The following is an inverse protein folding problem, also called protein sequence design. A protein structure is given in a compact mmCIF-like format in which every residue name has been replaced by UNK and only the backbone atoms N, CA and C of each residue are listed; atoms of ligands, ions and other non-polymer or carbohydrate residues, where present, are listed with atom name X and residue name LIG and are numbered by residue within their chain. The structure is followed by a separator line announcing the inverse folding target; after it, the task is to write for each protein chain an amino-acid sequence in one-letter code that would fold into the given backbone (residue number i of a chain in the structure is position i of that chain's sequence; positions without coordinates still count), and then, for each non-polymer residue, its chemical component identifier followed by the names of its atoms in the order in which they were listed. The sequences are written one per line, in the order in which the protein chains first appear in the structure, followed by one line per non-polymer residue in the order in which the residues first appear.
data_IF_919812734327
#
_entry.id   IF_919812734327
#
_cell.length_a   1.000
_cell.length_b   1.000
_cell.length_c   1.000
_cell.angle_alpha   90.00
_cell.angle_beta   90.00
_cell.angle_gamma   90.00
#
_symmetry.space_group_name_H-M   'P 1'
#
loop_
_entity.id
_entity.type
_entity.pdbx_description
1 polymer ?
#
# COMPACT_ATOMS: atom_id res chain seq x y z
N UNK A 1 -28.62 -10.03 -19.88
CA UNK A 1 -28.05 -10.76 -19.40
C UNK A 1 -28.34 -12.37 -19.90
N UNK A 2 -26.74 -12.86 -20.36
CA UNK A 2 -26.84 -14.08 -20.92
C UNK A 2 -25.67 -14.96 -20.13
N UNK A 3 -25.86 -16.13 -19.77
CA UNK A 3 -25.37 -16.83 -19.10
C UNK A 3 -26.19 -17.14 -17.41
N UNK A 4 -25.51 -17.94 -16.36
CA UNK A 4 -25.89 -18.52 -15.28
C UNK A 4 -25.42 -17.42 -14.27
N UNK A 5 -25.86 -16.43 -13.34
CA UNK A 5 -25.69 -15.81 -12.29
C UNK A 5 -25.42 -16.84 -11.19
N UNK A 6 -24.33 -16.64 -10.21
CA UNK A 6 -23.70 -17.44 -9.24
C UNK A 6 -22.26 -17.45 -8.94
N UNK A 7 -21.87 -18.19 -7.76
CA UNK A 7 -20.72 -18.07 -7.08
C UNK A 7 -19.78 -18.75 -7.64
N UNK A 8 -18.84 -17.71 -8.45
CA UNK A 8 -17.22 -18.12 -9.40
C UNK A 8 -18.12 -18.09 -10.53
N UNK A 9 -19.28 -17.85 -11.33
CA UNK A 9 -19.69 -17.60 -12.08
C UNK A 9 -19.63 -16.47 -12.91
N UNK A 10 -19.20 -16.40 -14.32
CA UNK A 10 -19.07 -14.88 -14.98
C UNK A 10 -20.10 -14.85 -15.59
N UNK A 11 -21.08 -13.69 -15.45
CA UNK A 11 -22.42 -13.47 -16.64
C UNK A 11 -22.18 -12.32 -17.09
N UNK A 12 -22.60 -12.45 -18.54
CA UNK A 12 -22.47 -11.60 -19.66
C UNK A 12 -23.30 -9.95 -19.38
N UNK A 13 -23.52 -9.18 -19.29
CA UNK A 13 -24.35 -8.04 -18.94
C UNK A 13 -24.33 -7.18 -20.09
N UNK A 14 -25.47 -6.96 -20.58
CA UNK A 14 -25.35 -6.27 -22.01
C UNK A 14 -26.87 -5.93 -22.12
N UNK A 15 -26.81 -4.67 -22.90
CA UNK A 15 -27.62 -3.89 -23.12
C UNK A 15 -28.35 -4.21 -24.50
N UNK A 16 -30.44 -4.21 -24.35
CA UNK A 16 -30.74 -5.51 -25.38
C UNK A 16 -30.76 -4.53 -26.72
N UNK A 17 -30.60 -5.41 -27.90
CA UNK A 17 -30.33 -5.43 -29.26
C UNK A 17 -31.35 -4.28 -29.81
N UNK A 18 -32.42 -4.08 -29.22
CA UNK A 18 -32.88 -3.26 -29.02
C UNK A 18 -32.76 -1.89 -29.36
N UNK A 19 -31.70 -1.25 -28.28
CA UNK A 19 -31.28 -0.04 -27.55
C UNK A 19 -29.80 0.40 -28.78
N UNK A 20 -30.11 1.56 -28.71
CA UNK A 20 -29.03 1.95 -29.10
C UNK A 20 -27.56 1.60 -28.37
N UNK A 21 -26.72 1.07 -29.23
CA UNK A 21 -25.25 0.91 -28.15
C UNK A 21 -24.80 1.83 -27.72
N UNK A 22 -24.17 1.26 -26.11
CA UNK A 22 -23.57 2.43 -25.11
C UNK A 22 -21.96 2.37 -25.57
N UNK A 23 -21.46 3.19 -25.01
CA UNK A 23 -20.21 3.63 -25.25
C UNK A 23 -19.52 2.85 -23.98
N UNK A 24 -20.37 2.87 -22.92
CA UNK A 24 -19.24 1.56 -21.47
C UNK A 24 -20.97 1.58 -21.08
N UNK A 25 -20.50 0.42 -20.14
CA UNK A 25 -21.23 -0.12 -19.05
C UNK A 25 -20.72 -0.59 -17.85
N UNK A 26 -21.37 -0.14 -16.89
CA UNK A 26 -21.05 -0.37 -15.34
C UNK A 26 -22.18 -1.20 -14.63
N UNK A 27 -22.15 -2.49 -14.53
CA UNK A 27 -22.95 -3.29 -13.53
C UNK A 27 -22.53 -4.18 -12.16
N UNK A 28 -23.41 -3.73 -11.07
CA UNK A 28 -23.26 -4.21 -9.92
C UNK A 28 -24.27 -5.31 -9.44
N UNK A 29 -23.44 -6.46 -8.96
CA UNK A 29 -24.86 -7.59 -8.37
C UNK A 29 -24.80 -7.50 -6.59
N UNK A 30 -25.65 -7.11 -6.40
CA UNK A 30 -25.87 -7.74 -5.00
C UNK A 30 -26.76 -8.68 -4.68
N UNK A 31 -26.85 -9.36 -3.43
CA UNK A 31 -27.84 -10.20 -2.69
C UNK A 31 -28.99 -9.79 -2.53
N UNK A 32 -30.22 -10.01 -2.53
CA UNK A 32 -31.61 -9.15 -2.37
C UNK A 32 -31.64 -9.69 -0.80
N UNK A 33 -31.11 -10.62 -0.26
CA UNK A 33 -31.49 -10.97 1.34
C UNK A 33 -29.77 -11.25 1.85
N UNK A 34 -29.83 -10.91 3.29
CA UNK A 34 -27.87 -10.95 3.86
C UNK A 34 -27.64 -9.63 2.92
N UNK A 35 -27.13 -8.61 3.48
CA UNK A 35 -25.63 -7.71 3.00
C UNK A 35 -25.06 -8.70 3.81
N UNK A 36 -24.03 -9.23 2.79
CA UNK A 36 -22.66 -9.57 2.77
C UNK A 36 -21.64 -8.91 2.54
N UNK A 37 -20.94 -7.90 3.82
CA UNK A 37 -19.93 -7.09 3.11
C UNK A 37 -19.19 -7.46 2.63
N UNK A 38 -18.57 -9.13 2.66
CA UNK A 38 -17.50 -9.96 1.97
C UNK A 38 -17.98 -9.74 0.69
N UNK A 39 -19.00 -9.80 0.16
CA UNK A 39 -19.78 -9.93 -1.15
C UNK A 39 -19.75 -8.32 -2.03
N UNK A 40 -19.49 -7.22 -1.30
CA UNK A 40 -19.05 -5.93 -2.51
C UNK A 40 -18.31 -5.60 -1.63
N UNK A 41 -17.31 -5.47 -2.49
CA UNK A 41 -15.98 -4.23 -1.94
C UNK A 41 -16.35 -2.68 -1.74
N UNK A 42 -17.12 -2.88 -0.60
CA UNK A 42 -18.43 -1.80 -0.32
C UNK A 42 -17.49 -0.30 -0.29
N UNK A 43 -16.35 -0.28 0.07
CA UNK A 43 -15.18 0.72 0.42
C UNK A 43 -14.87 1.19 -0.81
N UNK A 44 -14.73 0.68 -1.36
CA UNK A 44 -14.49 1.03 -3.32
C UNK A 44 -15.46 1.38 -3.83
N UNK A 45 -16.68 1.35 -3.81
CA UNK A 45 -17.97 1.58 -4.33
C UNK A 45 -18.77 2.94 -3.59
N UNK A 46 -18.10 2.49 -2.23
CA UNK A 46 -18.54 4.20 -1.65
C UNK A 46 -17.99 4.90 -1.86
N UNK A 47 -16.31 5.33 -2.11
CA UNK A 47 -16.08 6.49 -2.52
C UNK A 47 -16.44 6.63 -4.06
N UNK A 48 -16.98 6.07 -4.91
CA UNK A 48 -17.24 6.49 -6.04
C UNK A 48 -18.81 6.87 -5.88
N UNK A 49 -19.38 6.01 -5.33
CA UNK A 49 -20.97 5.98 -5.03
C UNK A 49 -21.52 7.35 -4.17
N UNK A 50 -20.68 7.56 -3.30
CA UNK A 50 -21.35 8.89 -2.36
C UNK A 50 -20.84 10.01 -3.33
N UNK A 51 -19.79 9.70 -4.51
CA UNK A 51 -19.53 11.35 -5.30
C UNK A 51 -20.24 11.09 -6.53
N UNK A 52 -21.00 10.21 -6.82
CA UNK A 52 -21.76 10.43 -8.12
C UNK A 52 -23.28 9.93 -7.75
N UNK A 53 -23.56 9.61 -6.55
CA UNK A 53 -24.87 9.50 -5.98
C UNK A 53 -25.49 11.33 -6.13
N UNK A 54 -25.25 11.95 -5.99
CA UNK A 54 -25.86 13.36 -5.39
C UNK A 54 -25.72 14.17 -6.43
N UNK A 55 -25.78 14.40 -7.93
CA UNK A 55 -26.63 15.29 -9.51
C UNK A 55 -25.35 14.86 -9.95
N UNK A 56 -25.39 14.87 -11.36
CA UNK A 56 -26.96 15.05 -12.14
C UNK A 56 -26.44 13.51 -13.25
N UNK A 57 -27.59 13.30 -14.39
CA UNK A 57 -27.83 12.60 -15.64
C UNK A 57 -27.53 13.34 -16.56
N UNK A 58 -25.77 13.42 -16.48
CA UNK A 58 -25.11 14.15 -17.61
C UNK A 58 -24.30 12.57 -17.58
N UNK A 59 -23.52 12.03 -18.95
CA UNK A 59 -22.48 11.05 -19.36
C UNK A 59 -21.50 11.26 -18.39
N UNK A 60 -20.41 10.32 -18.47
CA UNK A 60 -19.32 10.22 -17.50
C UNK A 60 -18.49 11.37 -17.59
N UNK A 61 -18.33 11.91 -19.07
CA UNK A 61 -17.45 12.83 -19.37
C UNK A 61 -17.45 14.16 -18.84
N UNK A 62 -18.52 14.91 -18.37
CA UNK A 62 -18.64 16.01 -17.66
C UNK A 62 -18.01 15.85 -16.37
N UNK A 63 -18.15 14.90 -15.88
CA UNK A 63 -17.88 14.66 -14.37
C UNK A 63 -16.37 14.29 -14.31
N UNK A 64 -15.86 13.78 -15.37
CA UNK A 64 -14.41 13.32 -15.79
C UNK A 64 -13.63 14.89 -15.41
N UNK A 65 -14.39 15.91 -16.53
CA UNK A 65 -13.93 17.65 -15.97
C UNK A 65 -13.95 17.92 -14.88
N UNK A 66 -14.30 17.19 -14.07
CA UNK A 66 -14.28 18.04 -12.66
C UNK A 66 -13.68 17.30 -11.19
N UNK A 67 -13.11 15.86 -11.66
CA UNK A 67 -11.94 15.04 -10.79
C UNK A 67 -11.16 15.98 -10.83
N UNK A 68 -10.60 15.47 -9.19
CA UNK A 68 -9.87 16.27 -8.07
C UNK A 68 -8.62 16.92 -9.08
N UNK A 69 -8.11 17.83 -9.18
CA UNK A 69 -6.66 18.04 -9.01
C UNK A 69 -6.56 18.44 -7.40
N UNK A 70 -5.67 17.89 -7.33
CA UNK A 70 -4.39 18.26 -5.98
C UNK A 70 -3.75 19.33 -6.23
N UNK A 71 -3.52 20.29 -5.76
CA UNK A 71 -2.44 21.38 -6.26
C UNK A 71 -1.82 21.60 -4.86
N UNK A 72 -0.41 21.34 -4.92
CA UNK A 72 0.63 22.04 -4.13
C UNK A 72 0.78 23.62 -4.54
N UNK A 73 1.12 24.38 -4.08
CA UNK A 73 1.32 26.07 -4.28
C UNK A 73 1.98 26.59 -3.14
N UNK A 74 3.49 26.64 -4.21
CA UNK A 74 4.41 27.78 -3.45
C UNK A 74 3.99 29.23 -3.84
N UNK A 75 4.17 30.18 -2.23
CA UNK A 75 4.69 31.83 -2.69
C UNK A 75 5.59 31.88 -1.94
N UNK A 76 7.06 32.38 -2.47
CA UNK A 76 8.26 32.85 -2.06
C UNK A 76 8.28 34.37 -2.09
N UNK A 77 8.51 35.23 -1.34
CA UNK A 77 8.29 36.76 -1.21
C UNK A 77 9.61 37.19 -0.09
N UNK A 78 10.93 38.09 -0.67
CA UNK A 78 11.04 39.14 0.56
C UNK A 78 10.66 39.40 1.73
N UNK A 79 10.75 38.78 2.92
CA UNK A 79 10.95 39.65 4.08
C UNK A 79 11.36 39.44 5.17
N UNK A 80 11.89 40.45 5.91
CA UNK A 80 12.61 40.47 7.15
C UNK A 80 11.90 40.22 8.00
N UNK A 81 12.67 39.49 8.85
CA UNK A 81 12.03 38.96 10.39
C UNK A 81 12.87 38.49 11.52
N UNK A 82 12.55 38.64 12.67
CA UNK A 82 13.74 38.11 13.68
C UNK A 82 12.73 37.13 14.56
N UNK A 83 12.98 36.05 14.65
CA UNK A 83 12.55 34.42 15.29
C UNK A 83 13.46 34.31 15.93
N UNK A 84 13.25 33.97 17.80
CA UNK A 84 13.69 33.84 18.78
C UNK A 84 15.42 34.16 18.48
N UNK A 85 15.68 35.56 17.90
CA UNK A 85 17.00 36.10 18.18
C UNK A 85 17.54 36.19 16.79
N UNK A 86 17.25 35.12 16.26
CA UNK A 86 18.30 34.86 14.74
C UNK A 86 17.29 36.14 13.51
N UNK A 87 17.67 36.10 11.94
CA UNK A 87 16.95 36.95 11.55
C UNK A 87 17.08 35.78 9.76
N UNK A 88 16.15 36.33 9.79
CA UNK A 88 16.22 35.95 7.89
C UNK A 88 14.92 36.77 7.26
N UNK A 89 15.68 36.79 6.04
CA UNK A 89 15.29 37.58 4.64
C UNK A 89 14.61 37.24 3.40
N UNK A 90 13.54 35.66 3.99
CA UNK A 90 12.88 35.09 2.34
C UNK A 90 12.06 34.46 3.62
N UNK A 91 10.57 34.75 3.31
CA UNK A 91 10.01 33.90 3.70
C UNK A 91 9.52 32.90 2.35
N UNK A 92 8.85 31.21 2.74
CA UNK A 92 8.58 30.79 1.83
C UNK A 92 7.11 30.44 2.35
N UNK A 93 5.68 30.39 1.78
CA UNK A 93 4.58 29.78 2.06
C UNK A 93 4.55 28.88 1.24
N UNK A 94 3.96 27.37 1.92
CA UNK A 94 3.47 25.97 1.04
C UNK A 94 1.94 26.03 1.46
N UNK A 95 1.04 26.19 0.25
CA UNK A 95 -0.07 24.93 0.81
C UNK A 95 -0.78 23.95 -0.27
N UNK A 96 -2.08 23.27 0.02
CA UNK A 96 -1.99 22.01 -1.00
C UNK A 96 -3.49 22.63 -0.86
N UNK A 97 -4.06 22.81 -1.66
CA UNK A 97 -5.78 22.72 -2.36
C UNK A 97 -5.97 21.63 -3.18
N UNK A 98 -7.21 21.38 -2.64
CA UNK A 98 -8.04 20.32 -3.78
C UNK A 98 -9.20 21.04 -4.42
N UNK A 99 -8.90 21.71 -5.87
CA UNK A 99 -9.82 22.29 -6.25
C UNK A 99 -11.51 21.47 -6.93
N UNK A 100 -11.84 21.64 -5.10
CA UNK A 100 -13.34 20.30 -4.97
C UNK A 100 -13.90 21.36 -4.32
N UNK A 101 -15.37 21.39 -4.93
CA UNK A 101 -16.16 21.98 -3.25
C UNK A 101 -16.98 20.91 -2.42
N UNK A 102 -16.35 20.06 -2.65
CA UNK A 102 -16.71 18.85 -1.62
C UNK A 102 -16.00 18.44 -0.59
N UNK A 103 -14.08 18.76 -1.28
CA UNK A 103 -13.40 18.15 -0.76
C UNK A 103 -13.16 19.32 1.05
N UNK A 104 -13.91 18.62 2.23
CA UNK A 104 -13.80 19.00 3.65
C UNK A 104 -11.86 19.43 3.47
N UNK A 105 -11.35 20.35 3.61
CA UNK A 105 -9.83 21.06 3.33
C UNK A 105 -9.56 20.25 5.15
N UNK A 106 -9.89 19.05 5.76
CA UNK A 106 -9.52 18.51 6.55
C UNK A 106 -9.01 17.12 6.04
N UNK A 107 -9.49 16.59 4.85
CA UNK A 107 -9.07 15.12 4.35
C UNK A 107 -7.46 14.89 3.92
N UNK A 108 -7.07 16.14 3.40
CA UNK A 108 -5.37 15.83 3.28
C UNK A 108 -4.65 16.39 4.52
N UNK A 109 -4.13 15.49 5.50
CA UNK A 109 -3.13 15.80 6.04
C UNK A 109 -1.86 16.09 5.56
N UNK A 110 -1.53 17.47 4.83
CA UNK A 110 -0.31 17.79 4.40
C UNK A 110 0.42 18.53 5.23
N UNK A 111 1.96 18.12 5.42
CA UNK A 111 2.80 18.24 6.16
C UNK A 111 4.35 18.38 5.13
N UNK A 112 4.55 19.93 5.42
CA UNK A 112 5.89 19.96 4.46
C UNK A 112 7.13 20.26 5.20
N UNK A 113 7.04 19.63 6.51
CA UNK A 113 7.95 19.12 7.40
C UNK A 113 9.00 19.00 6.89
N UNK A 114 9.18 17.94 5.45
CA UNK A 114 10.48 17.50 5.02
C UNK A 114 10.86 17.78 3.72
N UNK A 115 10.50 19.22 3.47
CA UNK A 115 10.38 20.09 2.83
C UNK A 115 11.83 20.84 2.56
N UNK A 116 12.40 20.88 1.50
CA UNK A 116 14.07 21.01 1.62
C UNK A 116 14.55 22.35 0.68
N UNK A 117 15.11 23.19 1.32
CA UNK A 117 15.61 24.24 0.61
C UNK A 117 17.37 23.83 -0.27
N UNK A 118 17.82 24.02 -1.47
CA UNK A 118 18.68 24.15 -2.15
C UNK A 118 19.07 25.23 -2.70
N UNK A 119 20.75 25.87 -2.71
CA UNK A 119 21.04 26.39 -3.41
C UNK A 119 21.54 26.12 -5.32
N UNK A 120 22.10 27.00 -5.53
CA UNK A 120 22.79 26.66 -7.13
C UNK A 120 23.82 25.72 -7.24
N UNK A 121 24.55 25.37 -6.01
CA UNK A 121 25.52 24.77 -5.57
C UNK A 121 24.83 23.01 -5.36
N UNK A 122 23.77 23.09 -5.07
CA UNK A 122 23.12 21.82 -4.24
C UNK A 122 23.52 21.53 -2.98
N UNK A 123 23.69 22.85 -1.98
CA UNK A 123 23.81 23.02 -0.47
C UNK A 123 22.50 22.52 0.28
N UNK A 124 22.20 22.17 0.56
CA UNK A 124 20.53 22.03 1.60
C UNK A 124 20.99 23.41 2.62
N UNK A 125 20.02 24.35 2.70
CA UNK A 125 19.39 25.13 3.77
C UNK A 125 18.86 24.96 4.31
N UNK A 126 19.37 24.89 5.72
CA UNK A 126 18.19 25.41 7.11
C UNK A 126 17.61 26.09 7.20
N UNK A 127 16.01 26.00 7.47
CA UNK A 127 14.84 27.19 8.16
C UNK A 127 15.89 27.99 9.44
N UNK A 128 15.54 29.09 9.48
CA UNK A 128 15.49 29.88 10.64
C UNK A 128 14.09 29.96 11.16
N UNK A 129 13.30 29.56 11.16
CA UNK A 129 11.78 29.05 11.05
C UNK A 129 11.44 28.14 10.38
N UNK A 130 11.71 26.79 10.92
CA UNK A 130 11.03 25.34 10.52
C UNK A 130 9.19 25.95 10.05
N UNK A 131 8.96 24.91 9.08
CA UNK A 131 7.54 24.83 8.75
C UNK A 131 6.40 24.64 9.55
N UNK A 132 5.37 25.81 9.99
CA UNK A 132 4.51 26.21 10.83
C UNK A 132 3.64 26.59 10.36
N UNK A 133 2.16 26.11 10.88
CA UNK A 133 1.06 27.39 10.59
C UNK A 133 0.58 28.38 11.77
N UNK A 134 -0.10 29.00 11.01
CA UNK A 134 -0.23 30.38 11.39
C UNK A 134 -2.16 30.43 12.31
N UNK A 135 -2.32 30.59 13.27
CA UNK A 135 -3.89 29.99 13.62
C UNK A 135 -4.84 30.70 13.05
N UNK A 136 -4.80 31.20 11.75
CA UNK A 136 -6.06 31.48 10.79
C UNK A 136 -5.00 31.39 9.45
N UNK A 137 -4.47 30.54 9.19
CA UNK A 137 -4.05 30.45 7.69
C UNK A 137 -3.90 28.93 7.39
N UNK A 138 -4.58 28.71 6.17
CA UNK A 138 -4.39 27.27 5.47
C UNK A 138 -2.78 26.61 5.01
N UNK A 139 -2.34 28.14 5.20
CA UNK A 139 -0.87 27.64 4.52
C UNK A 139 0.45 27.34 5.67
N UNK A 140 1.36 26.74 5.04
CA UNK A 140 2.46 26.56 6.44
C UNK A 140 3.85 27.47 5.80
N UNK A 141 4.17 27.70 6.79
CA UNK A 141 5.47 28.96 6.46
C UNK A 141 6.76 28.87 6.91
N UNK A 142 7.61 28.73 6.30
CA UNK A 142 9.06 28.63 6.86
C UNK A 142 9.88 29.77 6.40
N UNK A 143 10.81 30.33 6.99
CA UNK A 143 11.58 31.46 6.83
C UNK A 143 13.14 31.54 7.02
N UNK A 144 13.91 31.77 6.25
CA UNK A 144 15.17 31.42 5.40
C UNK A 144 15.79 32.46 5.43
N UNK A 145 17.54 32.37 5.75
CA UNK A 145 18.66 33.73 5.37
C UNK A 145 19.08 33.28 4.94
N UNK A 146 18.92 33.60 3.41
CA UNK A 146 19.64 33.68 2.07
C UNK A 146 20.72 34.49 1.87
N UNK A 147 21.26 34.43 1.44
CA UNK A 147 22.66 35.23 0.82
C UNK A 147 22.41 36.57 0.24
N UNK A 148 23.00 37.75 0.71
CA UNK A 148 23.03 38.83 0.85
C UNK A 148 23.81 39.70 -0.19
N UNK A 149 24.49 39.23 -0.52
CA UNK A 149 25.96 39.55 -0.87
C UNK A 149 25.57 39.56 -2.66
N UNK A 150 24.87 38.42 -2.90
CA UNK A 150 25.07 37.33 -4.46
C UNK A 150 23.69 37.19 -4.63
N UNK A 151 23.08 37.61 -6.24
CA UNK A 151 22.29 36.97 -6.69
C UNK A 151 21.93 35.63 -6.77
N UNK A 152 20.83 34.82 -6.55
CA UNK A 152 21.06 33.15 -6.64
C UNK A 152 20.03 32.36 -7.24
N UNK A 153 19.96 31.36 -7.66
CA UNK A 153 18.74 30.58 -7.94
C UNK A 153 19.14 29.46 -6.70
N UNK A 154 17.51 29.17 -6.36
CA UNK A 154 17.05 27.95 -5.29
C UNK A 154 15.90 27.39 -5.78
N UNK A 155 16.28 26.01 -4.84
CA UNK A 155 15.43 25.09 -5.53
C UNK A 155 14.91 24.33 -4.37
N UNK A 156 13.29 24.73 -4.10
CA UNK A 156 12.16 23.71 -2.62
C UNK A 156 11.67 22.33 -3.52
N UNK A 157 12.51 21.67 -2.71
CA UNK A 157 11.71 20.04 -3.15
C UNK A 157 10.86 19.97 -1.92
N UNK A 158 9.62 19.76 -2.06
CA UNK A 158 8.41 19.14 -1.22
C UNK A 158 8.19 17.75 -1.00
N UNK A 159 8.03 17.47 -0.47
CA UNK A 159 7.44 15.93 0.00
C UNK A 159 6.36 15.56 -0.97
N UNK A 160 5.68 16.46 -1.71
CA UNK A 160 4.12 16.11 -1.98
C UNK A 160 5.04 15.52 -3.38
N UNK A 161 5.39 15.41 -4.16
CA UNK A 161 5.88 14.30 -4.95
C UNK A 161 5.05 15.07 -6.41
N UNK A 162 4.33 15.99 -6.74
CA UNK A 162 4.57 16.60 -7.60
C UNK A 162 5.07 17.22 -8.69
N UNK A 163 6.05 17.56 -8.62
CA UNK A 163 6.89 18.25 -9.59
C UNK A 163 8.87 17.93 -8.61
N UNK A 164 9.55 18.19 -9.50
CA UNK A 164 11.04 18.36 -9.59
C UNK A 164 11.48 19.14 -8.51
N UNK A 165 11.01 19.73 -7.70
CA UNK A 165 10.75 21.06 -7.11
C UNK A 165 10.31 22.60 -7.93
N UNK A 166 10.11 23.39 -7.00
CA UNK A 166 10.12 24.81 -6.94
C UNK A 166 11.47 25.51 -7.09
N UNK A 167 11.81 26.64 -8.49
CA UNK A 167 13.02 27.10 -8.64
C UNK A 167 12.35 28.60 -8.70
N UNK A 168 13.34 29.17 -7.98
CA UNK A 168 12.89 30.93 -7.68
C UNK A 168 14.43 31.47 -7.73
N UNK A 169 14.50 32.03 -7.97
CA UNK A 169 15.43 33.23 -8.16
C UNK A 169 15.02 34.88 -6.48
N UNK A 170 16.35 34.83 -5.85
CA UNK A 170 16.61 35.78 -5.20
C UNK A 170 17.27 37.30 -5.84
N UNK A 171 16.71 38.31 -5.50
CA UNK A 171 17.66 39.45 -5.43
C UNK A 171 17.72 39.88 -4.40
N UNK A 172 18.71 40.07 -3.53
CA UNK A 172 19.08 40.48 -2.54
C UNK A 172 19.33 42.11 -2.43
N UNK A 173 19.68 42.69 -3.34
CA UNK A 173 19.97 44.24 -3.31
C UNK A 173 18.79 45.07 -4.33
N UNK A 174 17.56 44.06 -4.48
CA UNK A 174 15.98 44.54 -5.29
C UNK A 174 15.26 44.01 -4.00
N UNK A 175 15.55 43.49 -2.74
CA UNK A 175 14.85 43.09 -2.22
C UNK A 175 13.84 42.50 -2.41
N UNK A 176 13.48 41.39 -3.48
CA UNK A 176 12.66 40.95 -4.21
C UNK A 176 13.41 39.66 -4.46
N UNK A 177 11.99 38.72 -4.82
CA UNK A 177 12.40 37.42 -5.49
C UNK A 177 11.26 37.38 -6.64
N UNK A 178 12.06 36.71 -7.93
CA UNK A 178 11.50 36.09 -9.31
C UNK A 178 11.17 34.62 -9.57
N UNK A 179 10.03 34.22 -10.38
CA UNK A 179 9.20 33.07 -10.23
C UNK A 179 8.75 32.41 -8.20
N UNK A 180 8.59 33.54 -7.75
CA UNK A 180 8.06 33.51 -6.23
C UNK A 180 6.92 32.90 -5.99
N UNK A 181 6.23 32.65 -7.05
CA UNK A 181 4.56 32.04 -7.10
C UNK A 181 4.80 30.64 -8.16
N UNK A 182 4.33 29.52 -7.97
CA UNK A 182 4.51 28.81 -8.77
C UNK A 182 3.28 27.46 -8.25
N UNK A 183 3.01 27.04 -8.90
CA UNK A 183 1.79 25.98 -8.16
C UNK A 183 1.77 24.50 -9.45
N UNK A 184 1.61 23.12 -8.57
CA UNK A 184 2.01 22.12 -9.44
C UNK A 184 0.35 21.05 -9.24
N UNK A 185 -0.42 20.67 -10.28
CA UNK A 185 -1.06 20.43 -10.27
C UNK A 185 -1.43 18.87 -10.12
N UNK A 186 -1.74 17.66 -9.92
CA UNK A 186 -2.15 16.54 -9.91
C UNK A 186 -3.31 16.75 -11.12
N UNK A 187 -3.22 16.48 -12.34
CA UNK A 187 -4.19 16.06 -13.76
C UNK A 187 -3.95 17.22 -14.62
N UNK A 188 -2.54 17.74 -14.71
CA UNK A 188 -2.67 18.99 -15.64
C UNK A 188 -2.54 18.82 -17.18
N UNK A 189 -2.27 17.44 -17.33
CA UNK A 189 -2.01 16.64 -18.81
C UNK A 189 -3.95 16.03 -19.36
N UNK A 190 -4.84 16.67 -19.41
CA UNK A 190 -5.72 16.38 -20.03
C UNK A 190 -5.80 14.65 -20.52
N UNK A 191 -6.41 13.75 -19.67
CA UNK A 191 -5.95 12.23 -19.94
C UNK A 191 -7.00 11.87 -21.02
N UNK A 192 -6.43 11.40 -21.70
CA UNK A 192 -7.11 10.73 -22.70
C UNK A 192 -8.77 9.95 -22.69
N UNK A 193 -9.55 9.61 -22.99
CA UNK A 193 -10.36 8.72 -23.40
C UNK A 193 -9.94 7.03 -22.85
N UNK A 194 -9.14 6.70 -23.31
CA UNK A 194 -7.91 5.43 -23.52
C UNK A 194 -7.24 5.80 -22.12
N UNK A 195 -6.82 6.71 -21.21
CA UNK A 195 -5.88 6.49 -20.09
C UNK A 195 -7.11 6.67 -18.93
N UNK A 196 -7.99 7.35 -18.99
CA UNK A 196 -9.36 7.06 -18.06
C UNK A 196 -10.17 6.35 -17.99
N UNK A 197 -9.86 5.44 -19.40
CA UNK A 197 -10.65 3.82 -19.49
C UNK A 197 -9.66 2.97 -18.84
N UNK A 198 -8.17 2.99 -19.03
CA UNK A 198 -7.18 2.24 -18.54
C UNK A 198 -6.94 2.37 -16.90
N UNK A 199 -7.02 3.27 -16.46
CA UNK A 199 -7.31 3.65 -14.84
C UNK A 199 -8.54 3.24 -14.43
N UNK A 200 -9.45 3.36 -14.65
CA UNK A 200 -10.96 2.68 -14.54
C UNK A 200 -11.32 1.27 -14.46
N UNK A 201 -10.50 0.65 -15.71
CA UNK A 201 -10.60 -1.05 -16.47
C UNK A 201 -9.41 -1.69 -14.91
N UNK A 202 -8.28 -1.27 -15.05
CA UNK A 202 -7.19 -1.32 -13.38
C UNK A 202 -8.00 -1.14 -12.51
N UNK A 203 -8.99 -0.41 -11.70
CA UNK A 203 -9.32 -0.11 -10.35
C UNK A 203 -10.60 -1.46 -10.54
N UNK A 204 -11.86 -1.30 -11.35
CA UNK A 204 -12.94 -2.28 -11.27
C UNK A 204 -12.31 -3.49 -11.63
N UNK A 205 -11.34 -4.47 -12.43
CA UNK A 205 -11.39 -5.06 -13.03
C UNK A 205 -10.64 -5.97 -11.61
N UNK A 206 -10.01 -5.28 -10.23
CA UNK A 206 -9.46 -6.24 -9.56
C UNK A 206 -11.10 -6.62 -8.71
N UNK A 207 -12.39 -5.86 -9.02
CA UNK A 207 -13.75 -6.17 -8.24
C UNK A 207 -13.88 -7.17 -8.35
N UNK A 208 -14.49 -8.62 -8.43
CA UNK A 208 -15.36 -9.55 -8.69
C UNK A 208 -17.25 -8.85 -8.77
N UNK A 209 -17.29 -8.31 -7.75
CA UNK A 209 -19.13 -8.40 -7.41
C UNK A 209 -19.18 -6.85 -8.75
N UNK A 210 -18.36 -6.07 -9.85
CA UNK A 210 -18.81 -5.55 -10.55
C UNK A 210 -18.02 -5.68 -12.17
N UNK A 211 -19.10 -4.85 -13.10
CA UNK A 211 -18.79 -5.44 -14.66
C UNK A 211 -18.87 -4.42 -14.88
N UNK A 212 -17.47 -3.92 -15.30
CA UNK A 212 -16.90 -2.77 -16.24
C UNK A 212 -16.68 -3.23 -17.51
N UNK A 213 -17.05 -2.19 -18.54
CA UNK A 213 -16.54 -2.79 -20.09
C UNK A 213 -17.19 -1.46 -21.09
N UNK A 214 -16.46 -1.52 -21.99
CA UNK A 214 -16.34 -0.84 -23.28
C UNK A 214 -17.71 -1.29 -24.19
N UNK A 215 -18.11 -0.25 -24.42
CA UNK A 215 -19.73 -0.95 -25.47
C UNK A 215 -20.74 -0.93 -24.75
N UNK A 216 -21.49 -1.62 -25.07
CA UNK A 216 -23.11 -2.23 -24.71
C UNK A 216 -22.54 -3.45 -23.83
N UNK A 217 -21.99 -4.16 -23.49
CA UNK A 217 -21.12 -5.45 -22.35
C UNK A 217 -20.69 -5.21 -22.01
N UNK A 218 -20.39 -5.96 -20.54
CA UNK A 218 -19.49 -6.28 -19.41
C UNK A 218 -19.11 -7.79 -18.88
N UNK A 219 -18.53 -8.22 -18.28
CA UNK A 219 -18.15 -9.51 -17.89
C UNK A 219 -18.30 -9.16 -16.35
N UNK A 220 -19.92 -10.12 -15.99
CA UNK A 220 -19.96 -10.01 -14.43
C UNK A 220 -18.92 -11.14 -13.50
N UNK A 221 -18.70 -11.17 -12.59
CA UNK A 221 -17.69 -11.74 -11.85
C UNK A 221 -18.24 -12.40 -10.75
N UNK A 222 -19.39 -13.20 -10.08
CA UNK A 222 -19.62 -13.00 -8.49
C UNK A 222 -18.65 -13.93 -7.72
N UNK A 223 -18.17 -13.50 -6.59
CA UNK A 223 -17.31 -14.29 -5.81
C UNK A 223 -17.67 -15.65 -5.36
N UNK A 224 -17.09 -16.51 -5.40
CA UNK A 224 -17.14 -17.75 -4.89
C UNK A 224 -17.73 -18.50 -4.14
N UNK A 225 -17.57 -16.97 -2.94
CA UNK A 225 -18.45 -17.19 -1.80
C UNK A 225 -19.48 -16.21 -1.45
N UNK A 226 -20.30 -16.05 -2.40
CA UNK A 226 -21.30 -15.13 -2.78
C UNK A 226 -22.64 -16.10 -2.61
N UNK A 227 -23.24 -15.61 -1.94
CA UNK A 227 -24.42 -16.23 -1.04
C UNK A 227 -25.32 -17.23 -2.37
N UNK A 228 -24.81 -18.46 -1.88
CA UNK A 228 -24.89 -19.66 -3.05
C UNK A 228 -26.87 -19.83 -2.87
N UNK A 229 -27.70 -19.47 -2.05
CA UNK A 229 -28.90 -19.48 -2.14
C UNK A 229 -29.70 -18.03 -2.47
N UNK A 230 -29.61 -17.09 -3.37
CA UNK A 230 -30.35 -15.53 -3.44
C UNK A 230 -31.34 -15.53 -4.62
N UNK A 231 -31.90 -14.42 -4.40
CA UNK A 231 -32.28 -13.51 -5.90
C UNK A 231 -31.04 -12.54 -5.51
N UNK A 232 -30.30 -12.40 -7.13
CA UNK A 232 -29.32 -11.21 -7.29
C UNK A 232 -29.93 -9.95 -8.01
N UNK A 233 -29.45 -8.74 -7.25
CA UNK A 233 -30.39 -7.48 -7.77
C UNK A 233 -29.29 -6.87 -8.59
N UNK A 234 -29.06 -7.28 -10.18
CA UNK A 234 -28.17 -6.64 -10.56
C UNK A 234 -28.39 -5.15 -11.25
N UNK A 235 -27.90 -3.96 -10.48
CA UNK A 235 -27.82 -2.97 -11.34
C UNK A 235 -27.16 -2.20 -12.64
N UNK A 236 -27.47 -1.85 -13.30
CA UNK A 236 -26.79 -1.74 -14.55
C UNK A 236 -27.15 -0.54 -14.83
N UNK A 237 -25.83 0.47 -15.23
CA UNK A 237 -26.06 1.65 -15.70
C UNK A 237 -24.56 1.93 -17.29
N UNK A 238 -25.96 2.51 -18.36
CA UNK A 238 -25.32 2.48 -19.52
C UNK A 238 -25.14 3.82 -19.60
N UNK A 239 -23.49 4.47 -20.48
CA UNK A 239 -23.68 5.41 -21.20
C UNK A 239 -23.86 5.22 -22.77
N UNK A 240 -24.77 6.36 -23.30
CA UNK A 240 -25.48 6.38 -24.76
C UNK A 240 -24.29 7.67 -24.95
N UNK A 241 -23.94 6.90 -26.31
CA UNK A 241 -23.28 8.54 -26.88
C UNK A 241 -21.74 8.88 -26.20
N UNK A 242 -21.34 9.92 -26.94
CA UNK A 242 -19.68 10.26 -26.68
C UNK A 242 -19.87 11.84 -26.30
N UNK A 243 -18.37 12.09 -25.46
CA UNK A 243 -18.59 13.47 -25.76
C UNK A 243 -19.74 14.23 -24.42
N UNK A 244 -19.24 15.59 -24.47
CA UNK A 244 -20.28 16.23 -23.75
C UNK A 244 -22.17 16.17 -23.70
N UNK A 245 -22.32 15.40 -24.60
CA UNK A 245 -23.95 15.31 -24.95
C UNK A 245 -24.06 13.67 -24.74
N UNK A 246 -23.40 12.63 -24.14
CA UNK A 246 -23.60 11.40 -23.62
C UNK A 246 -24.39 11.23 -22.48
N UNK A 247 -24.96 10.31 -22.82
CA UNK A 247 -26.56 10.55 -21.44
C UNK A 247 -26.80 9.20 -20.69
N UNK A 248 -27.00 8.88 -19.48
CA UNK A 248 -27.10 7.90 -18.52
C UNK A 248 -28.15 7.27 -18.52
N UNK A 249 -27.83 5.95 -18.53
CA UNK A 249 -29.41 4.62 -18.71
C UNK A 249 -29.37 3.66 -17.40
N UNK A 250 -30.34 3.79 -16.63
CA UNK A 250 -29.78 2.51 -15.68
C UNK A 250 -30.81 1.88 -15.93
N UNK A 251 -30.88 0.60 -16.10
CA UNK A 251 -31.36 -0.79 -16.10
C UNK A 251 -31.24 -1.65 -14.82
N UNK A 252 -32.47 -2.48 -14.62
CA UNK A 252 -32.22 -3.29 -13.80
C UNK A 252 -33.00 -4.61 -13.98
N UNK A 253 -32.23 -5.83 -13.24
CA UNK A 253 -32.16 -7.16 -13.75
C UNK A 253 -32.09 -7.64 -12.65
N UNK A 254 -33.02 -8.60 -11.94
CA UNK A 254 -33.11 -9.85 -11.19
C UNK A 254 -33.04 -10.87 -11.93
N UNK A 255 -31.62 -12.03 -11.17
CA UNK A 255 -31.60 -13.07 -11.84
C UNK A 255 -31.76 -14.14 -10.50
N UNK A 256 -31.98 -15.29 -10.12
CA UNK A 256 -32.15 -16.23 -9.12
C UNK A 256 -30.71 -16.51 -9.51
N UNK A 257 -29.93 -16.90 -8.68
CA UNK A 257 -28.79 -17.29 -8.47
C UNK A 257 -28.50 -18.81 -8.96
N UNK A 258 -27.85 -19.50 -9.50
CA UNK A 258 -27.74 -20.70 -9.87
C UNK A 258 -26.48 -21.59 -8.65
N UNK A 259 -26.75 -22.04 -7.29
CA UNK A 259 -26.25 -22.46 -6.54
C UNK A 259 -25.19 -23.24 -6.65
N UNK A 260 -24.14 -22.85 -6.66
CA UNK A 260 -22.52 -23.07 -6.50
C UNK A 260 -23.02 -24.75 -6.29
N UNK A 261 -22.90 -26.06 -7.23
CA UNK A 261 -23.04 -27.21 -6.72
C UNK A 261 -22.19 -27.71 -5.29
N UNK A 262 -20.99 -26.75 -5.27
CA UNK A 262 -19.83 -27.60 -4.32
C UNK A 262 -19.27 -25.95 -3.99
N UNK A 263 -20.01 -25.24 -2.46
CA UNK A 263 -19.23 -24.14 -2.21
C UNK A 263 -17.64 -24.28 -2.03
N UNK A 264 -16.83 -23.28 -2.05
CA UNK A 264 -16.04 -23.61 -1.41
C UNK A 264 -15.56 -23.14 -0.07
N UNK A 265 -14.84 -24.30 0.45
CA UNK A 265 -14.45 -24.17 1.96
C UNK A 265 -13.73 -22.81 2.24
N UNK A 266 -13.74 -22.02 3.17
CA UNK A 266 -13.53 -20.86 4.03
C UNK A 266 -12.53 -21.11 4.24
N UNK A 267 -11.12 -20.53 4.03
CA UNK A 267 -10.13 -21.06 4.88
C UNK A 267 -9.36 -19.38 5.87
N UNK A 268 -8.58 -19.54 6.69
CA UNK A 268 -8.39 -18.40 8.12
C UNK A 268 -7.11 -17.91 6.90
N UNK A 269 -7.40 -16.44 7.43
CA UNK A 269 -6.09 -15.39 7.27
C UNK A 269 -5.37 -15.23 8.58
N UNK A 270 -3.79 -14.71 8.04
CA UNK A 270 -3.41 -14.58 9.11
C UNK A 270 -2.70 -12.96 8.85
N UNK A 271 -2.72 -12.66 9.77
CA UNK A 271 -2.52 -11.06 9.75
C UNK A 271 -1.27 -10.34 10.47
N UNK A 272 -0.16 -10.09 9.91
CA UNK A 272 1.74 -9.70 10.58
C UNK A 272 1.23 -7.72 10.35
N UNK A 273 2.23 -7.35 11.09
CA UNK A 273 2.14 -6.10 10.96
C UNK A 273 3.70 -5.71 11.19
N UNK A 274 4.33 -4.79 10.63
CA UNK A 274 5.46 -3.81 10.71
C UNK A 274 5.10 -2.48 10.72
N UNK A 275 6.25 -1.56 11.52
CA UNK A 275 7.18 -2.18 12.74
C UNK A 275 6.12 -2.99 13.85
N UNK A 276 6.86 -3.32 14.58
CA UNK A 276 6.18 -4.11 15.68
C UNK A 276 5.79 -3.53 16.86
N UNK A 277 5.96 -2.18 16.60
CA UNK A 277 5.57 -1.28 17.94
C UNK A 277 5.50 0.07 17.46
N UNK A 278 4.35 0.64 16.31
CA UNK A 278 4.23 1.39 15.71
C UNK A 278 3.43 2.51 16.90
N UNK A 279 3.54 3.86 16.60
CA UNK A 279 3.03 4.71 17.33
C UNK A 279 2.40 5.92 16.45
N UNK A 280 1.72 6.95 16.45
CA UNK A 280 0.86 7.71 15.91
C UNK A 280 2.03 8.69 15.06
N UNK A 281 1.29 8.63 14.14
CA UNK A 281 2.26 8.99 12.81
C UNK A 281 2.50 7.88 11.60
N UNK A 282 3.26 7.05 12.32
CA UNK A 282 4.08 5.86 11.80
C UNK A 282 3.10 5.01 10.45
N UNK A 283 4.13 4.93 9.46
CA UNK A 283 3.34 4.35 8.65
C UNK A 283 3.22 2.60 9.30
N UNK A 284 2.11 2.11 8.84
CA UNK A 284 1.85 0.70 9.24
C UNK A 284 2.07 -0.36 8.13
N UNK A 285 2.71 -0.95 7.32
CA UNK A 285 2.38 -2.12 7.08
C UNK A 285 1.36 -3.49 7.32
N UNK A 286 0.99 -3.82 6.74
CA UNK A 286 -0.11 -5.17 6.74
C UNK A 286 0.21 -6.12 6.25
N UNK A 287 0.88 -7.21 6.12
CA UNK A 287 0.63 -8.39 5.39
C UNK A 287 -0.19 -9.40 5.77
N UNK A 288 -0.72 -10.09 4.89
CA UNK A 288 -2.19 -10.69 4.83
C UNK A 288 -1.83 -11.84 3.85
N UNK A 289 -1.48 -13.47 4.69
CA UNK A 289 -1.64 -14.82 4.39
C UNK A 289 -2.83 -15.27 4.87
N UNK A 290 -2.21 -16.58 3.97
CA UNK A 290 -3.31 -17.69 4.32
C UNK A 290 -2.33 -18.76 5.50
N UNK A 291 -3.26 -20.15 5.65
CA UNK A 291 -2.96 -20.44 7.13
C UNK A 291 -1.05 -21.38 6.44
N UNK A 292 -1.30 -21.06 5.47
CA UNK A 292 0.21 -21.54 5.18
C UNK A 292 1.61 -20.79 4.65
N UNK A 293 0.73 -19.67 5.54
CA UNK A 293 2.40 -18.32 5.38
C UNK A 293 2.58 -17.48 3.83
N UNK A 294 1.25 -18.12 2.72
CA UNK A 294 1.29 -17.61 1.52
C UNK A 294 0.68 -16.19 1.15
N UNK A 295 1.08 -15.25 0.35
CA UNK A 295 0.58 -13.92 0.48
C UNK A 295 -0.43 -13.89 -0.20
N UNK A 296 -1.88 -12.95 0.12
CA UNK A 296 -2.98 -13.07 -0.43
C UNK A 296 -3.32 -11.99 -0.56
N UNK A 297 -3.14 -11.58 -2.38
CA UNK A 297 -3.53 -10.26 -2.75
C UNK A 297 -5.40 -10.42 -2.90
N UNK A 298 -5.52 -9.08 -3.09
CA UNK A 298 -7.29 -8.75 -3.84
C UNK A 298 -8.21 -8.45 -3.00
N UNK A 299 -7.58 -8.57 -1.47
CA UNK A 299 -8.69 -8.59 -0.39
C UNK A 299 -8.54 -7.08 0.35
N UNK A 300 -10.15 -6.53 0.72
CA UNK A 300 -10.11 -5.31 1.16
C UNK A 300 -9.23 -4.86 2.36
N UNK A 301 -8.65 -4.24 2.79
CA UNK A 301 -8.67 -3.79 4.37
C UNK A 301 -9.05 -2.17 4.71
N UNK A 302 -9.69 -2.05 5.80
CA UNK A 302 -10.74 -0.88 5.95
C UNK A 302 -9.88 -0.47 7.52
N UNK A 303 -9.54 1.02 7.77
CA UNK A 303 -9.21 1.26 8.73
C UNK A 303 -10.07 2.22 9.17
N UNK A 304 -11.14 1.77 10.19
CA UNK A 304 -11.92 2.12 11.18
C UNK A 304 -11.91 2.67 11.65
N UNK A 305 -12.02 3.99 12.65
CA UNK A 305 -12.34 5.14 14.00
C UNK A 305 -13.38 5.58 14.07
N UNK A 306 -14.37 5.27 15.13
CA UNK A 306 -15.38 6.17 15.60
C UNK A 306 -16.37 6.27 14.74
N UNK A 307 -16.93 5.00 13.85
CA UNK A 307 -17.68 4.20 12.95
C UNK A 307 -17.55 5.33 11.22
N UNK A 308 -16.25 6.04 11.48
CA UNK A 308 -15.65 6.34 9.80
C UNK A 308 -14.53 5.71 9.46
N UNK A 309 -14.87 5.09 8.02
CA UNK A 309 -13.61 4.61 7.44
C UNK A 309 -12.51 5.29 7.18
N UNK A 310 -11.38 5.90 7.74
CA UNK A 310 -10.66 6.69 7.70
C UNK A 310 -9.23 6.14 6.25
N UNK A 311 -9.24 4.89 6.20
CA UNK A 311 -8.60 4.23 5.06
C UNK A 311 -9.38 3.00 4.60
N UNK A 312 -8.99 2.95 3.10
CA UNK A 312 -9.84 1.64 2.20
C UNK A 312 -8.74 1.37 1.26
N UNK A 313 -8.21 0.13 1.14
CA UNK A 313 -7.46 -0.25 0.58
C UNK A 313 -7.53 -1.96 -0.20
N UNK A 314 -6.89 -2.34 -0.44
CA UNK A 314 -6.75 -3.66 -1.88
C UNK A 314 -5.11 -4.33 -1.41
N UNK A 315 -5.34 -5.34 -0.54
CA UNK A 315 -4.13 -6.18 -0.76
C UNK A 315 -3.40 -6.52 -2.00
N UNK A 316 -1.83 -5.98 -2.24
CA UNK A 316 -1.27 -6.44 -3.48
C UNK A 316 -1.33 -7.53 -3.71
N UNK A 317 -0.56 -7.85 -5.41
CA UNK A 317 0.07 -9.31 -5.16
C UNK A 317 1.10 -9.81 -4.52
N UNK A 318 1.45 -9.41 -3.47
CA UNK A 318 2.10 -9.91 -2.24
C UNK A 318 1.70 -9.55 -0.50
N UNK A 319 0.31 -9.71 -0.77
CA UNK A 319 -0.94 -9.43 0.18
C UNK A 319 -0.25 -8.63 0.87
N UNK A 320 0.06 -7.13 1.03
CA UNK A 320 0.91 -6.24 1.65
C UNK A 320 -0.27 -4.81 0.99
N UNK A 321 -0.54 -4.28 2.23
CA UNK A 321 -1.28 -2.83 2.47
C UNK A 321 -0.45 -1.99 3.05
N UNK A 322 -0.77 -0.93 3.17
CA UNK A 322 0.12 0.23 4.46
C UNK A 322 -0.73 1.30 4.27
N UNK A 323 -0.43 1.68 5.76
CA UNK A 323 -1.32 3.13 6.18
C UNK A 323 -1.06 4.07 7.38
N UNK A 324 -1.21 5.32 7.46
CA UNK A 324 -0.44 5.67 8.54
C UNK A 324 -0.93 5.70 10.07
N UNK A 325 -1.05 5.62 10.98
CA UNK A 325 -1.65 5.46 11.82
C UNK A 325 -1.80 6.64 12.74
N UNK A 326 -3.10 7.06 13.13
CA UNK A 326 -3.76 7.83 14.13
C UNK A 326 -3.70 7.87 15.74
N UNK A 327 -3.42 8.46 16.81
CA UNK A 327 -4.05 7.78 18.04
C UNK A 327 -5.39 7.34 18.14
N UNK A 328 -5.23 6.43 19.07
CA UNK A 328 -7.13 6.26 19.48
C UNK A 328 -7.27 4.71 19.08
N UNK A 329 -8.53 4.31 18.98
CA UNK A 329 -8.93 3.01 19.23
C UNK A 329 -9.58 3.06 17.45
N UNK A 330 -9.01 1.84 16.89
CA UNK A 330 -9.26 1.62 15.41
C UNK A 330 -9.46 0.36 15.43
N UNK A 331 -10.35 -0.11 14.50
CA UNK A 331 -10.81 -1.36 13.76
C UNK A 331 -10.25 -1.57 12.52
N UNK A 332 -9.56 -2.52 12.51
CA UNK A 332 -9.39 -3.37 10.87
C UNK A 332 -9.78 -4.21 10.71
N UNK A 333 -10.61 -4.29 9.18
CA UNK A 333 -11.48 -5.30 8.70
C UNK A 333 -10.64 -5.85 7.39
N UNK A 334 -10.66 -6.57 7.52
CA UNK A 334 -9.87 -7.58 6.25
C UNK A 334 -10.92 -8.63 5.66
N UNK A 335 -11.48 -8.41 4.43
CA UNK A 335 -12.13 -9.52 4.05
C UNK A 335 -12.56 -9.29 2.37
N UNK A 336 -12.63 -10.51 1.57
CA UNK A 336 -12.50 -10.94 0.77
C UNK A 336 -12.38 -12.30 0.05
N UNK A 337 -12.00 -12.82 -1.44
CA UNK A 337 -11.95 -13.61 -1.78
C UNK A 337 -12.63 -15.17 -0.93
N UNK A 338 -12.12 -15.87 -0.57
CA UNK A 338 -12.52 -17.44 0.15
C UNK A 338 -11.93 -17.49 1.56
N UNK A 339 -11.96 -16.49 2.05
CA UNK A 339 -11.60 -16.42 3.56
C UNK A 339 -12.73 -15.70 4.51
N UNK A 340 -12.42 -16.35 5.84
CA UNK A 340 -12.94 -15.75 6.63
C UNK A 340 -12.44 -14.49 6.95
N UNK A 341 -13.82 -13.57 7.34
CA UNK A 341 -13.50 -11.72 7.45
C UNK A 341 -12.21 -11.66 8.71
N UNK A 342 -11.23 -11.18 8.51
CA UNK A 342 -10.42 -10.34 9.60
C UNK A 342 -11.06 -9.59 10.62
N UNK A 343 -10.74 -9.30 11.91
CA UNK A 343 -10.95 -8.11 12.19
C UNK A 343 -9.94 -8.10 13.26
N UNK A 344 -9.19 -7.11 13.77
CA UNK A 344 -8.62 -6.78 14.73
C UNK A 344 -8.91 -5.11 15.15
N UNK A 345 -8.80 -4.92 16.39
CA UNK A 345 -8.96 -3.66 17.37
C UNK A 345 -7.32 -3.33 18.30
N UNK A 346 -7.25 -2.07 17.69
CA UNK A 346 -6.16 -1.71 18.09
C UNK A 346 -5.94 -0.35 18.71
N UNK A 347 -5.11 0.33 19.68
CA UNK A 347 -5.25 1.17 20.35
C UNK A 347 -3.74 1.91 20.57
N UNK A 348 -4.09 3.14 19.94
CA UNK A 348 -2.68 3.73 19.42
C UNK A 348 -2.58 5.14 20.24
N UNK A 349 -1.16 4.61 21.22
CA UNK A 349 -0.99 5.88 22.09
C UNK A 349 0.49 6.30 21.65
N UNK A 350 1.19 7.04 22.50
CA UNK A 350 2.51 7.64 22.56
C UNK A 350 3.43 7.01 22.59
N UNK A 351 3.30 5.86 24.01
CA UNK A 351 4.17 4.55 24.42
C UNK A 351 3.82 3.52 23.37
N UNK A 352 3.16 3.40 22.46
CA UNK A 352 3.04 2.17 21.52
C UNK A 352 1.00 1.55 21.07
N UNK A 353 1.28 0.77 20.76
CA UNK A 353 -0.23 -0.30 20.68
C UNK A 353 0.07 -1.13 21.06
N UNK A 354 -1.31 -1.59 21.34
CA UNK A 354 -1.94 -2.36 21.96
C UNK A 354 -3.18 -2.65 21.27
N UNK A 355 -3.59 -4.35 21.12
CA UNK A 355 -4.49 -4.79 20.94
C UNK A 355 -5.38 -4.81 22.03
N UNK A 356 -7.22 -5.15 21.97
CA UNK A 356 -7.96 -5.10 22.64
C UNK A 356 -7.99 -5.84 23.78
N UNK A 357 -7.44 -7.08 23.48
CA UNK A 357 -7.23 -8.07 24.59
C UNK A 357 -5.82 -8.01 25.31
N UNK A 358 -5.42 -6.46 25.19
CA UNK A 358 -4.26 -6.42 25.44
C UNK A 358 -3.00 -7.17 25.47
N UNK A 359 -2.86 -7.99 24.61
CA UNK A 359 -1.50 -8.19 23.81
C UNK A 359 -0.68 -7.10 22.62
N UNK A 360 0.54 -7.71 22.39
CA UNK A 360 1.40 -6.65 21.76
C UNK A 360 0.47 -6.95 20.36
N UNK A 361 1.24 -5.76 19.29
CA UNK A 361 0.39 -6.21 17.69
C UNK A 361 1.31 -7.45 17.26
N UNK A 362 0.69 -8.50 16.68
CA UNK A 362 1.15 -9.47 15.64
C UNK A 362 2.16 -8.95 14.73
N UNK A 363 3.30 -8.87 15.23
CA UNK A 363 4.36 -8.77 14.38
C UNK A 363 5.05 -9.84 13.58
N UNK A 364 5.86 -9.31 12.40
CA UNK A 364 6.31 -9.96 11.44
C UNK A 364 7.83 -9.08 10.92
N UNK A 365 8.70 -9.04 11.48
CA UNK A 365 10.05 -7.89 12.17
C UNK A 365 10.45 -7.68 10.97
N UNK A 366 10.83 -9.39 10.33
CA UNK A 366 11.97 -9.61 9.06
C UNK A 366 10.88 -9.74 8.14
N UNK A 367 9.33 -10.03 8.02
CA UNK A 367 8.79 -10.21 6.85
C UNK A 367 9.29 -11.79 6.06
N UNK A 368 9.64 -12.39 6.77
CA UNK A 368 9.49 -13.82 6.18
C UNK A 368 8.52 -14.69 6.34
N UNK A 369 7.55 -13.83 7.16
CA UNK A 369 6.14 -14.98 7.39
C UNK A 369 5.80 -15.60 8.64
N UNK A 370 6.95 -15.69 9.48
CA UNK A 370 6.78 -15.98 10.66
C UNK A 370 6.30 -14.72 11.71
N UNK A 371 5.63 -15.27 12.72
CA UNK A 371 5.44 -13.97 13.72
C UNK A 371 6.40 -14.36 14.49
N UNK A 372 6.88 -12.61 14.87
CA UNK A 372 8.08 -12.42 15.98
C UNK A 372 7.43 -13.65 17.21
N UNK A 373 6.51 -13.86 17.63
CA UNK A 373 6.05 -14.80 18.82
C UNK A 373 6.62 -16.16 18.55
N UNK A 374 6.85 -16.58 17.07
CA UNK A 374 6.64 -18.00 16.69
C UNK A 374 8.23 -18.24 16.12
N UNK A 375 8.71 -17.19 15.94
CA UNK A 375 10.39 -16.74 15.23
C UNK A 375 11.26 -16.61 16.24
N UNK A 376 12.44 -17.79 16.17
CA UNK A 376 13.42 -18.32 17.07
C UNK A 376 14.72 -17.32 16.56
N UNK A 377 14.41 -16.24 15.29
CA UNK A 377 15.64 -15.45 14.68
C UNK A 377 14.72 -14.37 14.23
N UNK A 378 13.33 -13.26 15.05
CA UNK A 378 12.80 -12.66 14.60
C UNK A 378 13.49 -11.13 13.25
N UNK A 379 14.42 -10.98 13.49
CA UNK A 379 15.34 -10.22 12.84
C UNK A 379 16.30 -10.75 11.62
N UNK A 380 16.03 -11.96 11.22
CA UNK A 380 16.72 -12.69 10.15
C UNK A 380 16.20 -13.34 9.38
N UNK A 381 15.61 -12.93 7.96
CA UNK A 381 14.40 -13.36 6.87
C UNK A 381 14.97 -14.79 6.36
N UNK A 382 15.98 -15.10 6.58
CA UNK A 382 16.39 -16.48 6.19
C UNK A 382 16.84 -17.45 6.89
N UNK A 383 16.09 -17.24 8.96
CA UNK A 383 16.11 -18.02 9.79
C UNK A 383 14.77 -18.12 10.68
N UNK A 384 13.89 -18.92 10.44
CA UNK A 384 12.96 -19.41 11.72
C UNK A 384 12.67 -20.29 13.01
N UNK A 385 13.94 -21.01 12.86
CA UNK A 385 13.87 -22.33 13.61
C UNK A 385 15.04 -22.66 14.12
N UNK A 386 15.26 -22.83 15.31
CA UNK A 386 17.10 -23.66 16.14
C UNK A 386 16.64 -24.80 16.82
N UNK A 387 16.39 -26.02 16.04
CA UNK A 387 15.43 -27.14 16.45
C UNK A 387 16.46 -28.35 17.36
N UNK A 388 17.46 -27.36 17.64
CA UNK A 388 18.61 -28.35 18.95
C UNK A 388 18.61 -27.00 19.53
N UNK A 389 18.74 -25.59 19.77
CA UNK A 389 18.83 -24.97 20.49
C UNK A 389 20.70 -24.32 21.08
N UNK A 390 21.08 -24.69 19.76
CA UNK A 390 22.84 -23.94 20.00
C UNK A 390 23.33 -22.83 19.47
N UNK A 391 21.71 -22.06 18.51
CA UNK A 391 21.78 -20.55 18.47
C UNK A 391 22.19 -20.43 17.55
N UNK A 392 22.43 -21.17 16.47
CA UNK A 392 22.78 -21.65 15.00
C UNK A 392 21.03 -22.12 14.53
N UNK A 393 20.85 -20.71 13.26
CA UNK A 393 19.32 -21.56 13.14
C UNK A 393 19.43 -22.63 11.82
N UNK A 394 18.14 -23.47 11.53
CA UNK A 394 18.35 -24.66 10.95
C UNK A 394 18.87 -24.70 9.64
N UNK A 395 18.87 -23.73 9.04
CA UNK A 395 19.08 -23.28 7.46
C UNK A 395 20.53 -22.97 7.44
N UNK A 396 21.05 -22.33 8.42
CA UNK A 396 22.44 -21.97 8.37
C UNK A 396 23.32 -23.41 9.37
N UNK A 397 22.60 -24.42 10.12
CA UNK A 397 23.57 -25.04 10.81
C UNK A 397 23.63 -26.47 10.00
N UNK A 398 24.90 -27.07 9.59
CA UNK A 398 25.30 -28.17 8.90
C UNK A 398 23.97 -29.59 9.87
N UNK A 399 24.46 -29.39 11.31
CA UNK A 399 23.58 -30.75 12.06
C UNK A 399 22.43 -30.25 12.73
N UNK A 400 21.27 -29.47 12.23
CA UNK A 400 20.06 -29.02 12.79
C UNK A 400 19.20 -29.72 13.86
N UNK A 401 20.23 -31.16 14.67
CA UNK A 401 19.48 -31.56 15.41
C UNK A 401 20.47 -32.46 16.83
N UNK A 402 21.85 -31.60 16.64
CA UNK A 402 23.17 -31.94 17.13
C UNK A 402 23.61 -30.78 18.24
N UNK A 403 22.82 -29.59 18.85
CA UNK A 403 23.58 -28.70 19.91
C UNK A 403 25.27 -28.73 20.29
N UNK A 404 25.98 -29.87 19.69
CA UNK A 404 27.18 -29.83 20.24
C UNK A 404 28.15 -29.59 18.52
N UNK A 405 27.41 -29.26 17.24
CA UNK A 405 27.71 -29.06 15.97
C UNK A 405 27.30 -28.41 15.00
N UNK A 406 27.93 -27.26 14.70
CA UNK A 406 27.27 -26.07 13.91
C UNK A 406 27.86 -26.74 12.22
N UNK A 407 29.25 -26.67 12.13
CA UNK A 407 29.65 -26.72 10.81
C UNK A 407 30.14 -28.00 10.55
N UNK A 408 30.09 -28.24 9.09
CA UNK A 408 31.00 -29.67 8.75
C UNK A 408 32.16 -29.03 7.81
N UNK A 409 33.14 -28.41 7.74
CA UNK A 409 34.12 -27.47 7.48
C UNK A 409 34.43 -28.10 5.72
N UNK A 410 34.80 -29.49 5.57
CA UNK A 410 35.54 -30.64 4.81
C UNK A 410 34.42 -31.48 4.25
N UNK A 411 32.96 -30.91 4.60
CA UNK A 411 32.05 -31.84 4.19
C UNK A 411 31.82 -33.21 3.87
N UNK A 412 32.94 -34.24 5.05
CA UNK A 412 32.47 -35.22 5.01
C UNK A 412 31.54 -35.73 5.80
N UNK A 413 30.19 -35.23 6.14
CA UNK A 413 29.29 -35.44 7.39
C UNK A 413 29.54 -35.82 8.34
N UNK A 414 30.52 -35.27 8.95
CA UNK A 414 30.99 -35.15 10.82
C UNK A 414 31.45 -33.99 10.91
N UNK A 415 31.37 -33.32 12.10
CA UNK A 415 31.04 -31.94 12.44
C UNK A 415 32.01 -31.82 13.09
N UNK A 416 32.85 -30.49 12.85
CA UNK A 416 34.35 -29.72 13.39
C UNK A 416 34.58 -30.60 14.92
N UNK A 417 33.57 -30.08 15.71
CA UNK A 417 34.16 -30.30 17.16
C UNK A 417 34.02 -32.24 17.28
N UNK A 418 33.52 -32.88 16.82
CA UNK A 418 33.80 -34.77 16.86
C UNK A 418 35.07 -34.78 16.32
N UNK A 419 35.52 -34.10 14.83
CA UNK A 419 36.54 -34.39 14.30
C UNK A 419 37.99 -33.43 15.48
N UNK A 420 38.02 -32.54 16.58
CA UNK A 420 38.69 -32.37 17.07
C UNK A 420 38.91 -33.21 18.37
N UNK A 421 37.91 -33.95 18.49
CA UNK A 421 38.07 -35.10 20.07
C UNK A 421 38.78 -36.34 19.13
N UNK A 422 38.78 -36.78 17.94
CA UNK A 422 39.43 -37.75 17.22
C UNK A 422 40.86 -37.73 16.81
N UNK A 423 41.42 -36.74 17.02
CA UNK A 423 42.87 -36.40 17.32
C UNK A 423 43.94 -36.25 18.24
N UNK A 424 44.00 -37.90 18.67
CA UNK A 424 44.69 -38.67 19.53
C UNK A 424 45.84 -39.91 18.88
N UNK A 425 46.90 -39.57 18.26
CA UNK A 425 47.39 -41.27 18.14
C UNK A 425 47.31 -41.30 16.53
N UNK A 426 48.28 -41.03 15.95
CA UNK A 426 49.87 -41.45 15.46
C UNK A 426 50.50 -40.92 14.81
N UNK A 427 51.86 -40.44 14.77
CA UNK A 427 52.62 -40.59 13.26
C UNK A 427 53.77 -41.62 14.13
N UNK A 428 53.90 -42.72 13.46
CA UNK A 428 54.84 -43.23 13.95
C UNK A 428 56.24 -42.71 12.90
N UNK A 429 57.43 -42.22 13.78
CA UNK A 429 58.64 -42.17 12.87
C UNK A 429 58.68 -43.27 11.89
N UNK A 430 58.81 -43.26 10.93
CA UNK A 430 59.45 -43.82 9.79
C UNK A 430 60.82 -42.94 9.35
N UNK A 431 61.79 -43.22 10.08
CA UNK A 431 63.64 -43.29 9.06
C UNK A 431 63.75 -43.66 8.37
N UNK A 432 63.58 -43.41 7.03
CA UNK A 432 63.90 -44.17 5.59
C UNK A 432 65.80 -43.59 5.77
N UNK A 433 66.51 -44.24 6.11
CA UNK A 433 67.84 -44.38 5.46
C UNK A 433 67.66 -45.24 4.07
N UNK A 434 68.26 -44.41 3.24
CA UNK A 434 68.36 -44.56 1.79
C UNK A 434 68.82 -45.92 1.16
N UNK A 435 68.68 -46.19 -0.40
CA UNK A 435 68.77 -46.89 -1.07
C UNK A 435 68.54 -48.01 -1.52
N UNK A 436 67.82 -47.95 -2.43
CA UNK A 436 67.52 -48.72 -3.82
C UNK A 436 66.80 -50.34 -3.34
N UNK A 437 66.10 -50.35 -4.08
CA UNK A 437 64.97 -51.92 -4.93
C UNK A 437 64.63 -53.21 -4.30
N UNK A 438 64.08 -53.63 -3.49
CA UNK A 438 63.20 -54.97 -4.44
C UNK A 438 62.23 -55.24 -4.17
N UNK A 439 61.53 -56.11 -4.90
CA UNK A 439 59.67 -56.29 -4.88
C UNK A 439 59.60 -57.46 -4.59
N UNK A 440 59.54 -58.12 -3.44
CA UNK A 440 58.90 -59.60 -3.08
C UNK A 440 57.68 -60.15 -2.14
N UNK A 441 57.12 -60.55 -3.37
CA UNK A 441 54.89 -60.75 -3.21
C UNK A 441 55.54 -62.13 -2.71
N UNK A 442 54.94 -62.47 -1.21
CA UNK A 442 54.67 -64.10 -0.81
C UNK A 442 53.66 -64.22 -0.10
N UNK A 443 52.68 -64.94 -1.18
CA UNK A 443 51.65 -65.92 -1.23
C UNK A 443 51.28 -66.64 0.37
N UNK A 444 50.00 -66.23 0.62
CA UNK A 444 49.15 -67.69 0.70
C UNK A 444 47.59 -67.22 -0.21
#
# INVERSE_FOLDING_TARGET
MTGALGPGQTTNIALDSGNESATRILALATPRNGFDPATIDFSAFTELGYVQAREAFGGWIPVEKDLVSVCEKMDVWHEERWDDGQHSNVRISLRQEANNRYASSGLLAYDPSNAVLTDSEGNTLTPVSDWNKEEWEDSYYANFKLDEDDEGTYTLTSNAGYGDGYEFLYYPHEYRTDNGEQEFCTGDEEMTDDEIFDLVDDLFSTLDSVAWGIGSSADLRLPILSSPNGDYTVIAVAQKGSGDNATMVAAFGSEISVPNPEPPQQENLTLSFSPPNPKPGDTVQISVTDEANQPVPGLSVLLVKDNLTLVASISNDNGLTSFVLPAGTLHIWVSGGNYYPAHLTIIVTDDGVLTDDGEELPADSDGDGVLDADDEFPDDPDETADSDGDGVGDNADAFPNDPDETMDSDGDGVGDNAQQEGSTSSSPNLILIGGAVAAVLVLL
#
